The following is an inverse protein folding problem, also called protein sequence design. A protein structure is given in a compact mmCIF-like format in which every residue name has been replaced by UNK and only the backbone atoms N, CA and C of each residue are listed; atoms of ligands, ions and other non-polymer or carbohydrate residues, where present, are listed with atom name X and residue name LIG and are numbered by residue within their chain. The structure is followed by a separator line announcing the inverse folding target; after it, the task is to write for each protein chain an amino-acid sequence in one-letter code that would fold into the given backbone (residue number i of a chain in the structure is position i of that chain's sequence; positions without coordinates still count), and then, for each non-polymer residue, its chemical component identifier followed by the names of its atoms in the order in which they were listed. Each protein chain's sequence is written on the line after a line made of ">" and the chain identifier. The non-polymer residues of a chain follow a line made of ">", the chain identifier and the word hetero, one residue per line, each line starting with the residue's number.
data_IF_174669740660
#
_entry.id   IF_174669740660
#
_cell.length_a   1.000
_cell.length_b   1.000
_cell.length_c   1.000
_cell.angle_alpha   90.00
_cell.angle_beta   90.00
_cell.angle_gamma   90.00
#
_symmetry.space_group_name_H-M   'P 1'
#
loop_
_entity.id
_entity.type
_entity.pdbx_description
1 polymer ?
#
# COMPACT_ATOMS: atom_id res chain seq x y z
N UNK A 1 -13.98 31.30 -28.12
CA UNK A 1 -13.72 31.21 -29.30
C UNK A 1 -14.47 29.80 -30.37
N UNK A 2 -14.93 29.73 -31.47
CA UNK A 2 -15.73 28.90 -32.10
C UNK A 2 -14.74 28.16 -32.63
N UNK A 3 -13.66 27.64 -32.16
CA UNK A 3 -12.60 26.57 -32.80
C UNK A 3 -13.74 25.32 -32.63
N UNK A 4 -14.04 24.81 -33.45
CA UNK A 4 -14.24 23.32 -33.87
C UNK A 4 -13.29 22.66 -33.16
N UNK A 5 -13.89 21.73 -32.69
CA UNK A 5 -12.75 20.15 -31.71
C UNK A 5 -13.09 18.88 -32.72
N UNK A 6 -12.02 18.95 -33.51
CA UNK A 6 -11.94 17.48 -34.49
C UNK A 6 -10.99 16.69 -32.99
N UNK A 7 -11.34 15.28 -33.51
CA UNK A 7 -11.03 14.37 -32.68
C UNK A 7 -10.37 12.96 -33.70
N UNK A 8 -9.35 12.62 -33.53
CA UNK A 8 -8.54 11.37 -34.60
C UNK A 8 -8.00 10.12 -33.16
N UNK A 9 -8.83 9.27 -33.03
CA UNK A 9 -8.15 8.03 -32.37
C UNK A 9 -8.18 8.37 -30.33
N UNK A 10 -9.40 9.23 -30.34
CA UNK A 10 -9.69 9.94 -28.96
C UNK A 10 -8.10 10.53 -28.68
N UNK A 11 -7.88 10.80 -29.16
CA UNK A 11 -6.78 12.49 -28.97
C UNK A 11 -7.28 14.01 -29.94
N UNK A 12 -7.19 14.64 -29.00
CA UNK A 12 -8.05 15.74 -29.77
C UNK A 12 -6.92 16.44 -31.06
N UNK A 13 -7.23 16.66 -31.84
CA UNK A 13 -6.26 17.71 -33.29
C UNK A 13 -6.37 18.69 -32.54
N UNK A 14 -5.19 19.19 -32.77
CA UNK A 14 -4.28 20.83 -32.02
C UNK A 14 -3.46 21.25 -33.19
N UNK A 15 -4.48 22.02 -34.42
CA UNK A 15 -4.13 23.02 -35.10
C UNK A 15 -3.33 24.14 -34.61
N UNK A 16 -2.68 24.75 -35.33
CA UNK A 16 -1.53 26.31 -35.09
C UNK A 16 -2.26 26.84 -34.04
N UNK A 17 -3.63 27.11 -34.51
CA UNK A 17 -4.75 28.55 -33.53
C UNK A 17 -4.95 27.74 -32.69
N UNK A 18 -5.52 26.38 -32.65
CA UNK A 18 -5.56 25.71 -31.44
C UNK A 18 -4.42 25.72 -30.17
N UNK A 19 -3.41 25.38 -30.57
CA UNK A 19 -2.04 25.50 -29.64
C UNK A 19 -1.86 26.55 -29.19
N UNK A 20 -2.12 27.67 -30.11
CA UNK A 20 -2.14 29.12 -29.27
C UNK A 20 -2.67 29.07 -28.12
N UNK A 21 -3.82 28.93 -28.80
CA UNK A 21 -5.05 29.20 -27.53
C UNK A 21 -4.98 28.04 -26.28
N UNK A 22 -4.68 26.90 -26.00
CA UNK A 22 -4.21 25.90 -25.35
C UNK A 22 -2.83 26.14 -24.57
N UNK A 23 -2.08 27.07 -25.37
CA UNK A 23 -1.19 27.59 -25.03
C UNK A 23 -1.00 29.11 -23.42
N UNK A 24 -2.14 29.91 -24.21
CA UNK A 24 -2.44 30.82 -23.37
C UNK A 24 -3.49 30.53 -21.88
N UNK A 25 -4.56 29.51 -22.00
CA UNK A 25 -5.37 28.84 -21.53
C UNK A 25 -4.55 28.50 -20.05
N UNK A 26 -3.70 27.13 -20.53
CA UNK A 26 -2.72 26.05 -19.65
C UNK A 26 -2.00 26.86 -18.72
N UNK A 27 -0.71 27.22 -19.20
CA UNK A 27 0.12 28.26 -18.93
C UNK A 27 -0.61 30.01 -17.96
N UNK A 28 -1.15 30.40 -19.00
CA UNK A 28 -1.33 32.10 -18.37
C UNK A 28 -2.83 31.90 -17.54
N UNK A 29 -4.14 30.99 -17.47
CA UNK A 29 -4.73 31.44 -16.70
C UNK A 29 -4.96 30.07 -15.82
N UNK A 30 -4.85 28.37 -15.98
CA UNK A 30 -5.22 27.46 -15.43
C UNK A 30 -3.89 27.46 -14.50
N UNK A 31 -2.88 27.66 -15.05
CA UNK A 31 -1.31 27.58 -13.88
C UNK A 31 -1.33 28.68 -12.99
N UNK A 32 -1.22 29.66 -13.19
CA UNK A 32 -1.68 30.82 -12.54
C UNK A 32 -3.03 30.66 -11.45
N UNK A 33 -3.57 29.99 -12.15
CA UNK A 33 -4.40 29.67 -10.49
C UNK A 33 -4.46 28.83 -9.30
N UNK A 34 -3.67 28.10 -9.93
CA UNK A 34 -3.77 27.33 -8.92
C UNK A 34 -1.93 27.69 -8.12
N UNK A 35 -0.89 28.51 -9.00
CA UNK A 35 -0.03 28.99 -8.21
C UNK A 35 -0.65 29.81 -7.28
N UNK A 36 -1.78 30.90 -7.38
CA UNK A 36 -2.11 31.85 -6.71
C UNK A 36 -2.96 30.82 -5.28
N UNK A 37 -3.86 29.93 -5.59
CA UNK A 37 -4.59 29.08 -4.76
C UNK A 37 -3.46 28.35 -3.65
N UNK A 38 -1.97 27.78 -4.16
CA UNK A 38 -1.46 27.77 -2.88
C UNK A 38 -0.68 28.63 -2.20
N UNK A 39 -0.23 29.62 -2.81
CA UNK A 39 0.10 31.01 -1.90
C UNK A 39 -0.55 31.50 -1.12
N UNK A 40 -2.36 31.10 -1.75
CA UNK A 40 -3.02 31.24 -0.97
C UNK A 40 -2.86 30.49 0.65
N UNK A 41 -2.54 29.78 0.72
CA UNK A 41 -2.43 28.51 1.73
C UNK A 41 -1.32 28.64 2.61
N UNK A 42 -0.19 30.08 2.28
CA UNK A 42 1.33 30.27 2.96
C UNK A 42 2.29 28.86 2.43
N UNK A 43 1.55 28.77 0.47
CA UNK A 43 3.02 27.96 0.21
C UNK A 43 3.82 29.00 -0.44
N UNK A 44 5.06 28.72 -1.43
CA UNK A 44 5.81 28.96 -2.54
C UNK A 44 5.70 28.44 -3.73
N UNK A 45 4.95 28.92 -4.47
CA UNK A 45 4.41 28.22 -5.76
C UNK A 45 5.52 29.08 -6.69
N UNK A 46 5.44 28.88 -8.01
CA UNK A 46 6.03 29.01 -8.95
C UNK A 46 5.49 28.34 -10.16
N UNK A 47 4.43 29.38 -11.38
CA UNK A 47 4.34 28.31 -12.75
C UNK A 47 4.87 28.37 -13.73
N UNK A 48 5.26 27.40 -14.07
CA UNK A 48 6.06 26.99 -15.34
C UNK A 48 5.33 26.13 -16.75
N UNK A 49 5.72 26.43 -17.30
CA UNK A 49 5.28 25.53 -18.77
C UNK A 49 6.92 24.33 -18.73
N UNK A 50 6.28 23.28 -19.68
CA UNK A 50 7.61 22.48 -20.07
C UNK A 50 8.90 23.18 -21.31
N UNK A 51 7.83 24.54 -21.51
CA UNK A 51 8.99 25.50 -22.73
C UNK A 51 10.13 26.18 -21.59
N UNK A 52 9.70 25.92 -20.11
CA UNK A 52 10.39 27.48 -19.47
C UNK A 52 11.90 26.50 -18.70
N UNK A 53 12.82 27.16 -19.34
CA UNK A 53 14.14 26.63 -19.11
C UNK A 53 14.96 25.55 -19.51
N UNK A 54 14.39 25.13 -20.79
CA UNK A 54 13.65 23.63 -21.64
C UNK A 54 13.48 22.39 -21.04
N UNK A 55 12.69 22.63 -20.25
CA UNK A 55 11.75 21.49 -18.95
C UNK A 55 11.82 20.32 -20.29
N UNK A 56 11.09 20.37 -21.27
CA UNK A 56 10.23 19.38 -21.73
C UNK A 56 10.81 19.89 -23.18
N UNK A 57 11.54 18.70 -24.05
CA UNK A 57 11.50 18.57 -25.58
C UNK A 57 11.11 17.87 -25.61
N UNK A 58 10.05 17.69 -26.93
CA UNK A 58 9.12 17.27 -27.87
C UNK A 58 9.56 16.67 -28.99
N UNK A 59 8.80 15.73 -29.41
CA UNK A 59 8.65 15.11 -30.96
C UNK A 59 7.21 15.52 -31.31
N UNK A 60 6.64 15.16 -32.48
CA UNK A 60 5.57 15.12 -32.65
C UNK A 60 4.98 14.02 -32.85
N UNK A 61 3.79 13.80 -31.96
CA UNK A 61 3.18 12.76 -32.12
C UNK A 61 2.85 12.00 -33.03
N UNK A 62 2.00 12.70 -33.60
CA UNK A 62 1.80 12.08 -35.30
C UNK A 62 1.13 13.20 -35.80
N UNK A 63 1.26 13.57 -37.03
CA UNK A 63 1.21 14.68 -38.20
C UNK A 63 -0.26 15.32 -38.33
N UNK A 64 -1.25 13.74 -38.38
CA UNK A 64 -2.68 13.99 -38.04
C UNK A 64 -3.22 14.55 -36.84
N UNK A 65 -2.30 14.87 -35.64
CA UNK A 65 -2.64 15.48 -34.76
C UNK A 65 -2.33 17.38 -34.25
N UNK A 66 -1.67 17.24 -35.45
CA UNK A 66 -1.06 18.66 -35.00
C UNK A 66 0.07 18.68 -34.56
N UNK A 67 -0.01 20.00 -33.39
CA UNK A 67 0.65 20.44 -32.26
C UNK A 67 0.80 19.22 -31.47
N UNK A 68 0.22 18.13 -31.27
CA UNK A 68 0.44 17.20 -30.30
C UNK A 68 1.95 16.32 -29.92
N UNK A 69 2.74 16.42 -28.83
CA UNK A 69 3.99 16.23 -28.58
C UNK A 69 4.18 14.98 -28.02
N UNK A 70 5.37 14.18 -28.10
CA UNK A 70 5.64 12.75 -26.92
C UNK A 70 6.60 13.60 -26.31
N UNK A 71 7.16 14.07 -25.06
CA UNK A 71 8.26 13.66 -24.43
C UNK A 71 9.19 13.01 -24.66
N UNK A 72 10.42 13.78 -25.45
CA UNK A 72 11.58 12.79 -25.60
C UNK A 72 12.95 12.98 -25.24
N UNK A 73 13.01 14.20 -24.36
CA UNK A 73 13.70 14.54 -23.32
C UNK A 73 13.28 15.83 -22.63
N UNK A 74 13.41 15.48 -20.84
CA UNK A 74 13.25 16.72 -19.80
C UNK A 74 14.67 16.80 -19.07
N UNK A 75 14.43 17.98 -19.35
CA UNK A 75 15.46 18.65 -18.25
C UNK A 75 15.39 19.45 -16.65
N UNK A 76 15.65 18.19 -15.78
CA UNK A 76 14.98 18.87 -14.54
C UNK A 76 15.50 19.95 -13.35
N UNK A 77 16.77 20.31 -13.71
CA UNK A 77 17.44 21.19 -13.10
C UNK A 77 16.80 22.48 -12.69
N UNK A 78 15.70 23.01 -13.02
CA UNK A 78 15.04 23.67 -13.12
C UNK A 78 14.18 23.54 -11.60
N UNK A 79 13.79 22.83 -11.67
CA UNK A 79 12.98 21.67 -10.65
C UNK A 79 13.70 21.33 -9.56
N UNK A 80 15.18 20.97 -9.46
CA UNK A 80 15.79 20.50 -8.37
C UNK A 80 16.48 22.16 -7.89
N UNK A 81 16.76 23.17 -8.64
CA UNK A 81 16.67 24.98 -8.17
C UNK A 81 15.64 25.25 -7.31
N UNK A 82 14.25 25.20 -7.81
CA UNK A 82 12.97 25.40 -7.37
C UNK A 82 12.57 24.75 -5.75
N UNK A 83 12.96 23.23 -5.78
CA UNK A 83 12.78 22.29 -4.70
C UNK A 83 14.00 22.70 -3.35
N UNK A 84 15.56 22.75 -3.84
CA UNK A 84 16.14 23.29 -2.79
C UNK A 84 15.96 24.95 -2.23
N UNK A 85 15.46 25.79 -2.61
CA UNK A 85 14.28 26.64 -2.68
C UNK A 85 13.14 26.48 -1.67
N UNK A 86 12.34 25.86 -1.45
CA UNK A 86 11.53 25.56 -0.94
C UNK A 86 10.26 25.72 -1.55
N UNK A 87 10.40 25.72 -2.68
CA UNK A 87 9.73 26.21 -4.13
C UNK A 87 8.73 25.17 -4.40
N UNK A 88 7.38 25.18 -4.80
CA UNK A 88 6.85 23.82 -5.55
C UNK A 88 6.68 24.89 -6.73
N UNK A 89 7.06 23.75 -7.43
CA UNK A 89 6.45 24.65 -9.34
C UNK A 89 5.36 23.24 -9.50
N UNK A 90 4.53 24.59 -10.76
CA UNK A 90 3.53 23.93 -10.77
C UNK A 90 3.44 24.17 -12.51
N UNK A 91 3.40 23.56 -13.20
CA UNK A 91 3.97 22.61 -14.77
C UNK A 91 2.79 22.61 -15.57
N UNK A 92 2.57 23.66 -16.57
CA UNK A 92 1.14 23.15 -17.47
C UNK A 92 2.22 21.94 -18.72
N UNK A 93 1.64 21.61 -18.84
CA UNK A 93 1.66 20.48 -19.93
C UNK A 93 2.25 20.43 -21.25
N UNK A 94 3.00 21.25 -21.45
CA UNK A 94 3.55 21.80 -23.05
C UNK A 94 5.10 21.71 -22.67
N UNK A 95 5.41 21.38 -24.19
CA UNK A 95 6.96 21.29 -24.67
C UNK A 95 6.86 22.44 -25.55
N UNK A 96 8.36 22.11 -25.83
CA UNK A 96 9.35 22.34 -27.23
C UNK A 96 9.47 21.77 -28.58
N UNK A 97 9.29 21.78 -29.41
CA UNK A 97 9.89 21.22 -30.28
C UNK A 97 11.30 21.88 -30.89
N UNK A 98 11.86 21.41 -31.59
CA UNK A 98 13.56 21.45 -32.05
C UNK A 98 13.46 22.46 -32.75
N UNK A 99 12.66 23.07 -33.06
CA UNK A 99 12.66 24.22 -33.96
C UNK A 99 11.82 25.16 -33.32
N UNK A 100 11.49 25.24 -31.64
CA UNK A 100 10.71 26.18 -31.06
C UNK A 100 9.36 26.08 -31.47
N UNK A 101 8.68 25.17 -32.04
CA UNK A 101 6.97 24.78 -32.13
C UNK A 101 6.83 25.11 -30.68
N UNK A 102 5.46 24.56 -30.52
CA UNK A 102 5.03 24.46 -28.73
C UNK A 102 4.15 23.24 -29.15
N UNK A 103 4.17 22.52 -28.28
CA UNK A 103 3.51 20.78 -28.54
C UNK A 103 2.55 20.67 -26.78
N UNK A 104 1.68 20.77 -27.39
CA UNK A 104 0.29 20.25 -26.39
C UNK A 104 0.74 18.45 -26.01
N UNK A 105 0.43 18.49 -25.10
CA UNK A 105 0.95 17.17 -24.31
C UNK A 105 -0.02 16.73 -23.36
N UNK A 106 -0.54 15.26 -23.32
CA UNK A 106 -1.13 15.04 -22.48
C UNK A 106 -0.57 14.89 -20.79
N UNK A 107 -1.17 15.40 -19.88
CA UNK A 107 -1.08 15.98 -18.65
C UNK A 107 -0.48 14.42 -17.70
N UNK A 108 -1.10 13.94 -17.90
CA UNK A 108 -0.42 12.08 -17.22
C UNK A 108 0.92 12.40 -17.88
N UNK A 109 1.07 11.86 -18.85
CA UNK A 109 2.39 11.73 -20.24
C UNK A 109 3.05 12.71 -19.67
N UNK A 110 2.82 14.04 -19.72
CA UNK A 110 4.28 14.66 -19.04
C UNK A 110 4.69 14.99 -17.47
N UNK A 111 3.59 14.13 -16.59
CA UNK A 111 3.55 14.33 -15.49
C UNK A 111 4.65 12.92 -15.13
N UNK A 112 4.27 11.94 -15.95
CA UNK A 112 5.36 10.56 -16.11
C UNK A 112 7.00 10.77 -16.33
N UNK A 113 6.74 11.78 -17.47
CA UNK A 113 7.83 12.34 -17.79
C UNK A 113 9.26 12.90 -17.10
N UNK A 114 8.37 13.33 -16.22
CA UNK A 114 8.89 15.07 -15.09
C UNK A 114 9.55 13.47 -14.17
N UNK A 115 8.49 12.74 -13.32
CA UNK A 115 8.52 11.78 -12.44
C UNK A 115 9.66 11.03 -12.65
N UNK A 116 10.02 10.43 -13.94
CA UNK A 116 11.10 9.72 -13.95
C UNK A 116 12.53 10.70 -14.47
N UNK A 117 12.67 11.78 -14.74
CA UNK A 117 13.68 12.90 -14.95
C UNK A 117 14.03 12.67 -13.84
N UNK A 118 12.98 13.00 -12.78
CA UNK A 118 13.34 13.42 -11.28
C UNK A 118 13.49 12.62 -10.46
N UNK A 119 13.36 11.22 -10.71
CA UNK A 119 13.60 9.91 -10.10
C UNK A 119 12.84 10.10 -8.71
N UNK A 120 11.33 10.24 -8.93
CA UNK A 120 10.26 10.54 -8.16
C UNK A 120 10.13 9.58 -7.42
N UNK A 121 9.90 9.69 -5.97
CA UNK A 121 9.39 8.18 -4.79
C UNK A 121 8.17 8.04 -5.26
N UNK A 122 7.39 8.88 -5.59
CA UNK A 122 5.92 8.58 -5.99
C UNK A 122 5.14 9.53 -7.30
N UNK A 123 4.45 8.91 -8.09
CA UNK A 123 3.84 9.77 -9.03
C UNK A 123 2.47 9.50 -8.76
N UNK A 124 1.50 10.68 -8.20
CA UNK A 124 0.54 10.35 -7.98
C UNK A 124 -0.74 10.74 -9.24
N UNK A 125 -1.18 10.33 -9.93
CA UNK A 125 -2.34 10.20 -10.94
C UNK A 125 -4.14 10.70 -10.18
N UNK A 126 -4.29 11.73 -10.20
CA UNK A 126 -5.42 12.26 -9.59
C UNK A 126 -6.88 12.04 -10.88
N UNK A 127 -7.31 11.01 -10.72
CA UNK A 127 -8.52 10.41 -11.53
C UNK A 127 -10.05 11.00 -11.07
N UNK A 128 -10.79 10.75 -12.28
CA UNK A 128 -12.43 10.94 -11.57
C UNK A 128 -12.89 9.78 -11.65
N UNK A 129 -11.80 8.42 -11.67
CA UNK A 129 -12.37 7.14 -11.41
C UNK A 129 -11.69 6.54 -10.09
N UNK A 130 -12.31 5.30 -9.14
CA UNK A 130 -11.82 5.07 -7.54
C UNK A 130 -10.07 4.29 -7.85
N UNK A 131 -9.68 4.05 -9.72
CA UNK A 131 -8.51 3.55 -9.29
C UNK A 131 -8.37 2.03 -10.58
N UNK A 132 -7.68 1.52 -10.44
CA UNK A 132 -7.81 0.68 -11.33
C UNK A 132 -8.65 -1.04 -10.68
N UNK A 133 -9.49 -1.17 -11.83
CA UNK A 133 -10.47 -2.46 -11.36
C UNK A 133 -10.07 -3.70 -11.92
N UNK A 134 -10.14 -4.67 -10.85
CA UNK A 134 -10.35 -6.46 -11.78
C UNK A 134 -12.16 -6.72 -12.99
N UNK A 135 -11.51 -8.17 -13.20
CA UNK A 135 -12.90 -8.25 -13.96
C UNK A 135 -14.42 -8.43 -12.46
N UNK A 136 -14.12 -8.69 -11.56
CA UNK A 136 -15.06 -8.42 -10.42
C UNK A 136 -15.50 -6.77 -10.12
N UNK A 137 -15.04 -6.12 -10.59
CA UNK A 137 -15.20 -4.33 -10.20
C UNK A 137 -14.19 -3.98 -9.28
N UNK A 138 -13.82 -4.98 -8.41
CA UNK A 138 -13.32 -4.22 -7.18
C UNK A 138 -11.60 -3.36 -7.15
N UNK A 139 -11.60 -2.78 -6.62
CA UNK A 139 -10.56 -1.64 -7.19
C UNK A 139 -8.99 -2.35 -6.33
N UNK A 140 -8.09 -2.66 -7.06
CA UNK A 140 -6.63 -3.40 -6.46
C UNK A 140 -5.87 -2.43 -5.68
N UNK A 141 -5.16 -2.86 -5.05
CA UNK A 141 -4.73 -1.85 -4.17
C UNK A 141 -3.06 -1.46 -4.17
N UNK A 142 -2.42 -2.50 -5.09
CA UNK A 142 -1.10 -3.22 -5.64
C UNK A 142 -1.57 -4.04 -6.61
N UNK A 143 -0.11 -3.70 -7.67
CA UNK A 143 -0.30 -4.27 -9.08
C UNK A 143 1.07 -3.99 -9.33
N UNK A 144 1.36 -4.92 -10.12
CA UNK A 144 3.21 -5.75 -10.34
C UNK A 144 2.95 -4.94 -12.23
N UNK A 145 3.95 -4.57 -12.51
CA UNK A 145 3.79 -4.05 -14.44
C UNK A 145 3.74 -5.06 -14.76
N UNK A 146 4.06 -7.04 -14.97
CA UNK A 146 3.45 -7.54 -15.51
C UNK A 146 2.21 -8.42 -15.11
N UNK A 147 1.50 -7.75 -13.97
CA UNK A 147 0.19 -7.90 -13.78
C UNK A 147 -0.84 -6.48 -14.81
N UNK A 148 -0.15 -5.42 -14.73
CA UNK A 148 -0.94 -4.56 -15.62
C UNK A 148 -0.60 -5.00 -16.83
N UNK A 149 0.50 -5.34 -17.42
CA UNK A 149 0.61 -6.09 -19.02
C UNK A 149 -0.47 -7.44 -19.32
N UNK A 150 -0.98 -8.10 -18.57
CA UNK A 150 -1.31 -8.92 -18.31
C UNK A 150 -2.93 -8.90 -18.35
N UNK A 151 -3.18 -7.82 -17.44
CA UNK A 151 -4.95 -7.09 -17.41
C UNK A 151 -5.07 -6.31 -18.80
N UNK A 152 -4.55 -5.82 -19.36
CA UNK A 152 -4.16 -5.32 -20.34
C UNK A 152 -4.62 -6.05 -21.54
N UNK A 153 -3.68 -7.24 -21.61
CA UNK A 153 -4.17 -7.83 -22.42
C UNK A 153 -5.42 -8.57 -22.63
N UNK A 154 -5.67 -9.29 -21.85
CA UNK A 154 -7.33 -9.46 -21.10
C UNK A 154 -7.98 -8.92 -21.50
N UNK A 155 -8.18 -7.36 -21.39
CA UNK A 155 -9.03 -6.02 -21.84
C UNK A 155 -9.84 -5.94 -20.41
N UNK A 156 -9.28 -6.66 -19.41
CA UNK A 156 -9.99 -5.88 -17.91
C UNK A 156 -9.20 -4.46 -17.94
N UNK A 157 -8.19 -4.27 -17.91
CA UNK A 157 -7.63 -2.63 -18.66
C UNK A 157 -8.27 -2.54 -19.59
N UNK A 158 -8.74 -1.64 -19.46
CA UNK A 158 -9.94 -0.87 -20.96
C UNK A 158 -10.06 0.79 -20.67
N UNK A 159 -10.27 1.36 -22.13
CA UNK A 159 -10.40 2.73 -22.42
C UNK A 159 -9.54 3.20 -21.89
N UNK A 160 -9.99 4.26 -21.23
CA UNK A 160 -9.17 5.76 -20.96
C UNK A 160 -8.09 4.97 -19.48
N UNK A 161 -8.16 4.19 -18.71
CA UNK A 161 -7.17 3.70 -18.29
C UNK A 161 -6.01 3.03 -19.10
N UNK A 162 -6.07 2.76 -20.27
CA UNK A 162 -5.14 2.03 -20.83
C UNK A 162 -3.91 3.09 -20.76
N UNK A 163 -3.98 4.24 -21.41
CA UNK A 163 -2.91 4.74 -21.62
C UNK A 163 -2.54 5.98 -19.76
N UNK A 164 -3.53 5.33 -19.10
CA UNK A 164 -2.68 5.93 -17.53
C UNK A 164 -2.08 4.92 -17.07
N UNK A 165 -2.28 3.34 -17.33
CA UNK A 165 -1.46 2.41 -16.93
C UNK A 165 -0.05 2.10 -17.92
N UNK A 166 -0.30 2.74 -19.29
CA UNK A 166 1.05 2.94 -19.71
C UNK A 166 1.84 4.15 -19.49
N UNK A 167 1.56 4.95 -19.07
CA UNK A 167 2.25 6.08 -18.02
C UNK A 167 2.95 5.94 -17.00
N UNK A 168 1.73 5.17 -16.42
CA UNK A 168 2.67 4.17 -15.13
C UNK A 168 3.47 3.53 -15.41
N UNK A 169 3.51 2.75 -16.28
CA UNK A 169 4.68 1.73 -16.79
C UNK A 169 6.17 2.15 -17.18
N UNK A 170 5.36 3.12 -17.69
CA UNK A 170 6.77 3.92 -18.76
C UNK A 170 7.43 4.95 -17.63
N UNK A 171 7.13 5.27 -16.39
CA UNK A 171 7.58 6.02 -15.63
C UNK A 171 8.10 5.28 -14.54
N UNK A 172 8.02 3.98 -14.20
CA UNK A 172 8.08 2.93 -13.56
C UNK A 172 9.85 2.09 -14.33
N UNK A 173 9.68 2.22 -15.30
CA UNK A 173 10.66 2.04 -15.82
C UNK A 173 12.08 2.90 -15.91
N UNK A 174 11.53 4.16 -16.23
CA UNK A 174 12.03 5.47 -15.89
C UNK A 174 12.71 5.56 -14.72
N UNK A 175 12.46 4.68 -13.43
CA UNK A 175 13.42 4.88 -12.21
C UNK A 175 12.08 5.31 -11.55
N UNK A 176 10.84 5.99 -11.10
CA UNK A 176 10.04 5.78 -10.13
C UNK A 176 9.72 5.01 -9.33
N UNK A 177 9.34 4.96 -8.10
CA UNK A 177 9.98 4.07 -7.28
C UNK A 177 8.43 3.11 -7.58
N UNK A 178 7.09 4.12 -7.20
CA UNK A 178 5.31 3.75 -7.30
C UNK A 178 5.03 4.58 -8.14
N UNK A 179 3.84 4.27 -8.59
CA UNK A 179 2.48 5.44 -8.88
C UNK A 179 1.24 4.96 -8.47
N UNK A 180 0.65 5.40 -8.44
CA UNK A 180 -0.71 5.49 -7.49
C UNK A 180 -1.45 6.61 -8.77
N UNK A 181 -2.45 5.33 -9.02
CA UNK A 181 -4.00 6.13 -9.65
C UNK A 181 -5.05 6.20 -8.55
N UNK A 182 -5.39 7.24 -8.65
CA UNK A 182 -6.13 7.79 -6.99
C UNK A 182 -7.69 8.85 -7.29
N UNK A 183 -8.67 8.27 -6.68
CA UNK A 183 -9.81 9.24 -7.06
C UNK A 183 -9.62 10.72 -6.45
N UNK A 184 -9.28 11.55 -7.42
CA UNK A 184 -8.97 13.30 -7.48
C UNK A 184 -10.54 13.70 -6.25
N UNK A 185 -11.74 13.45 -7.04
CA UNK A 185 -12.81 13.74 -6.51
C UNK A 185 -12.82 13.32 -4.98
N UNK A 186 -11.88 13.01 -3.99
CA UNK A 186 -12.19 12.85 -2.62
C UNK A 186 -11.42 13.75 -2.29
N UNK A 187 -11.77 14.62 -1.35
CA UNK A 187 -11.85 15.74 -0.55
C UNK A 187 -10.20 14.86 -0.13
N UNK A 188 -8.77 15.78 0.28
CA UNK A 188 -7.47 15.21 0.68
C UNK A 188 -7.51 14.06 0.04
N UNK A 189 -7.58 13.83 -0.96
CA UNK A 189 -7.09 12.26 -1.26
C UNK A 189 -5.46 11.79 -1.93
N UNK A 190 -4.69 13.05 -1.82
CA UNK A 190 -3.63 13.05 -2.05
C UNK A 190 -2.83 12.84 -0.54
N UNK A 191 -3.78 13.81 0.49
CA UNK A 191 -3.26 13.19 1.73
C UNK A 191 -3.58 12.00 2.51
N UNK A 192 -4.64 11.65 1.89
CA UNK A 192 -4.78 10.08 2.24
C UNK A 192 -4.09 9.09 1.81
N UNK A 193 -3.88 9.42 0.72
CA UNK A 193 -2.75 8.70 -0.34
C UNK A 193 -1.50 8.28 0.70
N UNK A 194 -0.86 9.80 1.03
CA UNK A 194 0.53 9.76 1.31
C UNK A 194 0.27 9.79 3.32
N UNK A 195 -0.49 10.07 4.03
CA UNK A 195 -0.45 9.78 5.23
C UNK A 195 -2.01 9.44 6.40
N UNK A 196 -2.93 8.56 5.35
CA UNK A 196 -3.70 7.06 5.99
C UNK A 196 -2.41 6.33 5.99
N UNK A 197 -1.67 6.30 7.62
CA UNK A 197 -1.31 4.61 7.33
C UNK A 197 -2.64 3.52 7.49
N UNK A 198 -2.71 3.06 6.95
CA UNK A 198 -3.53 1.58 6.85
C UNK A 198 -2.77 0.61 7.34
N UNK A 199 -3.39 -0.23 8.42
CA UNK A 199 -2.61 -1.32 8.76
C UNK A 199 -1.96 -2.11 7.59
N UNK A 200 -2.83 -2.33 6.68
CA UNK A 200 -2.10 -3.26 4.68
C UNK A 200 -1.11 -2.91 4.65
N UNK A 201 -0.65 -1.25 4.32
CA UNK A 201 0.68 -0.85 3.76
C UNK A 201 1.44 -1.34 4.90
N UNK A 202 1.51 -1.51 5.70
CA UNK A 202 2.95 -2.28 6.40
C UNK A 202 2.39 -3.75 6.96
N UNK A 203 1.34 -4.58 5.82
CA UNK A 203 0.92 -5.76 5.91
C UNK A 203 0.69 -6.18 7.02
N UNK A 204 -0.02 -5.14 7.82
CA UNK A 204 -0.66 -5.69 9.03
C UNK A 204 -2.14 -5.61 8.76
N UNK A 205 -2.88 -6.17 9.95
CA UNK A 205 -4.84 -6.33 9.55
C UNK A 205 -5.47 -6.42 10.62
N UNK A 206 -6.72 -5.94 10.90
CA UNK A 206 -7.44 -6.27 11.99
C UNK A 206 -8.03 -7.12 11.90
N UNK A 207 -7.36 -8.24 13.40
CA UNK A 207 -7.51 -9.54 14.18
C UNK A 207 -8.59 -9.03 14.50
N UNK A 208 -9.19 -8.04 15.22
CA UNK A 208 -10.39 -7.52 16.27
C UNK A 208 -10.29 -6.72 16.71
N UNK A 209 -11.97 -6.66 17.01
CA UNK A 209 -11.67 -5.08 17.97
C UNK A 209 -12.58 -5.74 19.12
N UNK A 210 -12.74 -4.43 19.82
CA UNK A 210 -13.67 -5.10 21.46
C UNK A 210 -13.91 -3.26 22.11
N UNK A 211 -14.51 -3.62 22.86
CA UNK A 211 -14.50 -2.17 24.09
C UNK A 211 -13.94 -3.14 25.30
N UNK A 212 -13.27 -1.96 25.74
CA UNK A 212 -12.36 -2.50 27.08
C UNK A 212 -12.66 -0.53 27.96
N UNK A 213 -13.12 -1.19 28.94
CA UNK A 213 -13.31 0.50 29.84
C UNK A 213 -13.85 1.49 29.12
N UNK A 214 -14.72 1.50 28.00
CA UNK A 214 -15.24 2.94 28.05
C UNK A 214 -14.49 3.37 26.18
N UNK A 215 -13.59 2.67 25.91
CA UNK A 215 -12.31 2.97 24.67
C UNK A 215 -12.96 1.53 24.12
N UNK A 216 -12.63 1.98 22.31
CA UNK A 216 -12.46 0.80 21.72
C UNK A 216 -10.54 0.20 21.34
N UNK A 217 -11.17 -1.19 21.67
CA UNK A 217 -9.41 -1.59 21.01
C UNK A 217 -9.82 -2.08 19.74
N UNK A 218 -8.37 -1.98 19.12
CA UNK A 218 -8.36 -2.51 17.71
C UNK A 218 -7.11 -3.34 17.45
N UNK A 219 -6.97 -4.57 17.71
CA UNK A 219 -6.14 -6.03 17.79
C UNK A 219 -5.33 -6.00 16.21
N UNK A 220 -4.31 -5.77 15.91
CA UNK A 220 -3.11 -5.85 15.18
C UNK A 220 -2.52 -6.88 14.61
N UNK A 221 -2.54 -7.79 13.73
CA UNK A 221 -2.09 -8.89 13.09
C UNK A 221 -1.22 -9.06 12.17
N UNK A 222 -0.57 -9.94 11.44
CA UNK A 222 0.11 -9.90 10.55
C UNK A 222 -1.12 -9.96 9.02
N UNK A 223 -0.90 -9.30 8.38
CA UNK A 223 -1.49 -9.19 6.90
C UNK A 223 -0.64 -10.46 5.54
N UNK A 224 -1.64 -11.90 6.17
CA UNK A 224 -0.26 -12.60 5.22
C UNK A 224 -1.48 -13.04 3.66
N UNK A 225 -0.85 -13.31 2.44
CA UNK A 225 0.32 -13.32 1.94
C UNK A 225 1.30 -12.19 2.59
N UNK A 226 2.72 -11.59 2.97
CA UNK A 226 2.88 -10.71 2.76
C UNK A 226 3.89 -10.13 3.39
N UNK A 227 3.36 -10.15 4.87
CA UNK A 227 4.32 -9.44 5.98
C UNK A 227 5.11 -9.41 6.42
N UNK A 228 5.63 -11.06 6.30
CA UNK A 228 7.16 -11.45 6.38
C UNK A 228 8.04 -11.21 5.07
N UNK A 229 7.63 -10.85 4.05
CA UNK A 229 8.04 -9.96 3.34
C UNK A 229 8.79 -8.36 3.40
N UNK A 230 7.91 -8.05 3.77
CA UNK A 230 8.04 -6.45 4.60
C UNK A 230 8.85 -6.46 5.89
N UNK A 231 8.47 -7.16 6.59
CA UNK A 231 9.22 -7.19 7.81
C UNK A 231 10.88 -7.83 7.57
N UNK A 232 11.44 -8.73 6.34
CA UNK A 232 12.07 -8.77 6.38
C UNK A 232 13.31 -7.51 5.93
N UNK A 233 12.59 -6.73 4.91
CA UNK A 233 12.94 -5.58 4.53
C UNK A 233 12.93 -4.52 5.37
N UNK A 234 12.67 -4.68 6.94
CA UNK A 234 12.64 -3.22 7.88
C UNK A 234 14.08 -3.42 8.09
N UNK A 235 14.46 -2.32 8.60
CA UNK A 235 16.08 -1.48 8.96
C UNK A 235 16.20 -2.41 10.45
N UNK A 236 15.03 -3.11 11.34
CA UNK A 236 15.33 -3.90 12.36
C UNK A 236 15.41 -5.43 12.05
N UNK A 237 15.00 -5.85 11.05
CA UNK A 237 15.33 -6.94 10.84
C UNK A 237 17.11 -7.21 10.56
N UNK A 238 17.43 -5.74 9.84
CA UNK A 238 19.05 -5.96 9.39
C UNK A 238 20.20 -5.72 10.36
N UNK A 239 19.47 -4.65 11.38
CA UNK A 239 20.65 -4.28 12.09
C UNK A 239 21.15 -5.33 13.17
N UNK A 240 20.61 -6.83 13.20
CA UNK A 240 21.33 -7.11 14.82
C UNK A 240 21.06 -7.14 16.09
N UNK A 241 20.23 -6.03 16.43
CA UNK A 241 19.62 -5.68 17.30
C UNK A 241 18.70 -6.22 17.78
N UNK A 242 18.63 -6.89 19.30
CA UNK A 242 17.43 -7.76 19.74
C UNK A 242 16.07 -7.79 19.45
N UNK A 243 15.42 -8.32 19.81
CA UNK A 243 13.49 -8.55 19.70
C UNK A 243 13.29 -7.50 17.94
N UNK A 244 13.32 -7.84 17.00
CA UNK A 244 13.83 -6.89 16.11
C UNK A 244 12.35 -7.03 15.64
N UNK A 245 11.85 -7.65 15.62
CA UNK A 245 9.74 -7.31 15.31
C UNK A 245 9.22 -7.16 16.15
N UNK A 246 9.39 -6.78 17.63
CA UNK A 246 8.68 -6.29 18.26
C UNK A 246 9.41 -4.61 18.45
N UNK A 247 10.28 -4.17 18.57
CA UNK A 247 10.96 -3.16 17.65
C UNK A 247 10.12 -2.41 16.12
N UNK A 248 9.77 -2.87 15.27
CA UNK A 248 9.56 -3.34 14.07
C UNK A 248 7.60 -3.02 14.46
N UNK A 249 7.37 -3.41 14.99
CA UNK A 249 5.72 -3.47 15.44
C UNK A 249 5.77 -2.21 16.03
N UNK A 250 6.73 -1.81 17.74
CA UNK A 250 6.50 -0.99 17.78
C UNK A 250 6.77 0.81 17.30
N UNK A 251 7.62 0.51 16.51
CA UNK A 251 7.70 1.93 15.66
C UNK A 251 6.31 2.26 14.44
N UNK A 252 6.00 0.71 13.81
CA UNK A 252 4.57 0.88 13.07
C UNK A 252 3.48 1.35 13.78
N UNK A 253 3.08 0.14 14.72
CA UNK A 253 1.25 0.08 15.50
C UNK A 253 1.52 1.82 15.69
N UNK A 254 3.12 2.20 16.36
CA UNK A 254 3.06 3.62 16.98
C UNK A 254 2.79 4.46 16.38
N UNK A 255 3.00 4.98 14.83
CA UNK A 255 2.21 5.48 13.77
C UNK A 255 0.94 5.60 13.78
N UNK A 256 0.13 4.09 13.07
CA UNK A 256 -0.67 3.57 12.72
C UNK A 256 -1.36 4.87 14.55
N UNK A 257 -1.12 4.27 15.49
CA UNK A 257 -1.70 4.90 17.08
C UNK A 257 -1.82 6.36 17.08
N UNK A 258 -0.88 7.04 16.70
CA UNK A 258 -1.34 8.58 16.32
C UNK A 258 -1.79 9.27 15.13
N UNK A 259 -1.86 8.15 13.72
CA UNK A 259 -2.56 8.62 12.76
C UNK A 259 -4.23 8.80 13.17
N UNK A 260 -4.48 7.58 14.05
CA UNK A 260 -6.08 7.22 14.30
C UNK A 260 -6.49 8.45 15.64
N UNK A 261 -5.42 8.95 16.42
CA UNK A 261 -5.97 9.78 17.64
C UNK A 261 -5.78 8.65 18.83
N UNK A 262 -5.37 7.35 18.63
CA UNK A 262 -5.18 6.55 19.75
C UNK A 262 -4.33 6.09 20.27
N UNK A 263 -3.93 5.16 21.41
CA UNK A 263 -2.38 4.76 22.12
C UNK A 263 -2.25 3.50 22.06
N UNK A 264 -0.81 3.15 21.09
CA UNK A 264 -0.34 1.91 21.08
C UNK A 264 -0.32 0.79 22.28
N UNK A 265 -0.51 -0.24 22.00
CA UNK A 265 -0.44 -0.79 22.87
C UNK A 265 0.00 -2.57 22.56
N UNK A 266 1.13 -3.04 23.25
CA UNK A 266 1.93 -4.38 23.12
C UNK A 266 2.14 -5.41 23.94
N UNK A 267 2.26 -6.57 23.14
CA UNK A 267 2.14 -7.60 24.08
C UNK A 267 3.40 -8.02 24.42
N UNK A 268 4.72 -7.38 24.62
CA UNK A 268 5.30 -7.61 24.92
C UNK A 268 5.92 -6.24 25.81
N UNK A 269 5.17 -5.59 25.85
CA UNK A 269 5.11 -4.50 27.23
C UNK A 269 4.40 -4.71 28.69
N UNK A 270 5.38 -4.78 29.75
CA UNK A 270 4.93 -4.76 31.00
C UNK A 270 5.93 -5.28 32.08
N UNK A 271 6.00 -5.51 33.27
CA UNK A 271 4.45 -5.76 34.05
C UNK A 271 3.99 -4.54 33.98
N UNK A 272 2.47 -3.66 34.22
CA UNK A 272 1.44 -4.91 34.04
C UNK A 272 1.57 -4.87 32.65
N UNK A 273 1.24 -6.16 32.32
CA UNK A 273 1.10 -6.48 30.46
C UNK A 273 -0.62 -6.72 30.15
N UNK A 274 -0.59 -6.10 29.01
CA UNK A 274 -2.14 -5.66 28.33
C UNK A 274 -2.96 -6.80 28.08
N UNK A 275 -4.30 -7.32 28.72
CA UNK A 275 -4.78 -8.52 28.57
C UNK A 275 -5.17 -9.33 26.91
N UNK A 276 -3.94 -9.33 25.65
CA UNK A 276 -4.29 -9.64 24.74
C UNK A 276 -4.85 -10.92 24.49
N UNK A 277 -4.91 -11.67 25.65
CA UNK A 277 -5.38 -13.02 25.49
C UNK A 277 -6.67 -13.22 25.67
N UNK A 278 -7.35 -12.32 26.69
CA UNK A 278 -8.79 -11.56 26.68
C UNK A 278 -9.33 -10.44 25.30
N UNK A 279 -8.38 -9.73 25.50
CA UNK A 279 -9.34 -9.30 24.31
C UNK A 279 -9.27 -9.68 22.79
N UNK A 280 -8.20 -10.53 22.81
CA UNK A 280 -8.62 -11.54 21.19
C UNK A 280 -9.94 -12.46 21.23
N UNK A 281 -10.21 -12.89 22.28
CA UNK A 281 -11.65 -13.64 23.09
C UNK A 281 -13.19 -12.91 22.70
N UNK A 282 -12.36 -11.60 23.68
CA UNK A 282 -13.68 -10.13 23.75
C UNK A 282 -14.09 -9.94 22.40
N UNK A 283 -12.62 -9.69 21.29
CA UNK A 283 -13.26 -9.18 20.03
C UNK A 283 -13.97 -10.28 18.70
N UNK A 284 -14.77 -11.61 19.97
CA UNK A 284 -15.48 -12.49 19.05
C UNK A 284 -14.77 -12.92 17.28
N UNK A 285 -13.42 -13.14 16.96
CA UNK A 285 -12.96 -13.20 16.46
C UNK A 285 -11.36 -14.59 16.20
N UNK A 286 -11.39 -14.57 17.87
CA UNK A 286 -10.00 -15.64 18.52
C UNK A 286 -11.49 -16.49 19.54
N UNK A 287 -11.20 -17.79 19.60
CA UNK A 287 -11.94 -19.07 20.75
C UNK A 287 -10.59 -19.80 20.81
N UNK A 288 -10.96 -19.95 22.26
CA UNK A 288 -10.19 -21.48 22.49
C UNK A 288 -10.40 -22.66 21.75
N UNK A 289 -9.27 -23.05 21.30
CA UNK A 289 -8.85 -24.23 20.01
C UNK A 289 -8.87 -25.57 21.09
N UNK A 290 -8.91 -26.33 20.45
CA UNK A 290 -8.86 -28.23 21.21
C UNK A 290 -7.60 -28.35 22.32
N UNK A 291 -6.44 -27.43 21.30
CA UNK A 291 -4.79 -27.67 21.43
C UNK A 291 -4.78 -26.71 22.29
N UNK A 292 -4.87 -25.67 23.15
CA UNK A 292 -4.78 -24.72 24.60
C UNK A 292 -4.01 -23.22 23.65
N UNK A 293 -4.39 -23.65 22.06
CA UNK A 293 -4.06 -22.11 21.47
C UNK A 293 -5.24 -21.34 21.15
N UNK A 294 -4.80 -20.23 20.97
CA UNK A 294 -5.96 -19.38 20.43
C UNK A 294 -6.24 -19.95 18.76
N UNK A 295 -7.48 -19.55 18.27
CA UNK A 295 -7.74 -20.08 16.74
C UNK A 295 -8.69 -19.02 15.91
N UNK A 296 -7.94 -18.04 15.69
CA UNK A 296 -8.79 -17.04 14.61
C UNK A 296 -9.51 -17.41 13.40
N UNK A 297 -10.85 -16.63 13.09
CA UNK A 297 -11.60 -16.99 12.25
C UNK A 297 -11.00 -17.07 10.78
N UNK A 298 -9.87 -16.19 10.28
CA UNK A 298 -9.14 -16.19 9.56
C UNK A 298 -7.81 -16.70 9.52
N UNK A 299 -7.03 -16.95 10.44
CA UNK A 299 -5.46 -17.49 10.73
C UNK A 299 -5.44 -18.24 11.38
N UNK A 300 -6.47 -19.55 11.37
CA UNK A 300 -6.70 -20.58 12.84
C UNK A 300 -5.62 -20.49 13.70
N UNK A 301 -4.96 -21.05 13.77
CA UNK A 301 -4.06 -21.44 14.62
C UNK A 301 -2.93 -20.64 14.68
N UNK A 302 -2.40 -19.95 13.34
CA UNK A 302 -1.42 -18.70 13.38
C UNK A 302 -1.97 -17.63 13.92
N UNK A 303 -3.04 -17.14 14.74
CA UNK A 303 -3.06 -16.23 15.40
C UNK A 303 -2.01 -15.41 15.94
N UNK A 304 -1.62 -14.28 15.47
CA UNK A 304 -0.66 -13.43 16.28
C UNK A 304 -0.40 -12.14 16.31
N UNK A 305 -1.01 -11.52 17.68
CA UNK A 305 -0.99 -10.06 17.66
C UNK A 305 0.30 -9.57 17.88
N UNK A 306 0.34 -8.23 16.89
CA UNK A 306 1.68 -7.48 17.02
C UNK A 306 1.46 -6.36 17.78
N UNK A 307 0.18 -5.86 18.17
CA UNK A 307 -0.28 -4.83 19.10
C UNK A 307 -1.62 -4.51 18.74
N UNK A 308 -1.83 -3.92 19.49
CA UNK A 308 -3.42 -3.23 19.75
C UNK A 308 -3.19 -1.33 19.22
N UNK A 309 -4.36 -0.70 18.78
CA UNK A 309 -4.51 0.46 19.38
C UNK A 309 -5.88 0.80 20.07
N UNK A 310 -5.46 1.48 21.39
CA UNK A 310 -6.86 2.13 22.26
C UNK A 310 -7.42 3.43 21.69
N UNK A 311 -8.72 3.55 21.27
CA UNK A 311 -9.34 4.64 20.71
C UNK A 311 -10.03 5.46 21.42
N UNK A 312 -10.42 6.48 21.85
CA UNK A 312 -11.05 7.06 22.75
C UNK A 312 -12.53 6.81 22.48
N UNK A 313 -13.29 6.57 22.87
CA UNK A 313 -14.83 6.32 23.37
C UNK A 313 -15.27 5.29 22.38
N UNK A 314 -16.96 4.80 22.20
CA UNK A 314 -16.97 3.83 21.50
C UNK A 314 -17.66 3.74 20.04
N UNK A 315 -17.12 3.37 19.36
CA UNK A 315 -17.14 2.61 17.88
C UNK A 315 -18.47 1.77 17.69
N UNK A 316 -18.86 1.74 16.65
CA UNK A 316 -19.52 0.68 16.31
C UNK A 316 -18.79 -0.79 15.76
N UNK A 317 -19.27 -1.50 16.44
CA UNK A 317 -17.97 -2.46 15.79
C UNK A 317 -18.91 -3.73 15.03
N UNK A 318 -17.89 -4.00 14.24
CA UNK A 318 -19.14 -5.33 13.18
C UNK A 318 -19.08 -6.74 14.35
N UNK A 319 -20.45 -7.14 13.57
CA UNK A 319 -20.91 -8.75 14.11
C UNK A 319 -20.11 -9.66 13.91
N UNK A 320 -19.36 -10.45 14.35
CA UNK A 320 -18.95 -11.52 14.24
C UNK A 320 -19.57 -13.11 14.04
N UNK A 321 -19.26 -13.99 13.71
CA UNK A 321 -19.31 -15.54 13.24
C UNK A 321 -19.13 -16.51 14.74
N UNK A 322 -19.62 -17.66 14.57
CA UNK A 322 -19.53 -18.30 15.71
C UNK A 322 -17.82 -19.17 15.49
N UNK A 323 -17.12 -19.57 16.60
CA UNK A 323 -15.95 -20.36 16.36
C UNK A 323 -15.56 -21.29 15.27
N UNK A 324 -14.78 -21.54 14.57
CA UNK A 324 -14.20 -22.45 13.75
C UNK A 324 -14.17 -23.94 14.03
N UNK A 325 -13.86 -24.03 15.21
CA UNK A 325 -13.67 -25.12 15.89
C UNK A 325 -15.32 -25.76 15.79
N UNK A 326 -16.09 -25.63 15.95
CA UNK A 326 -17.34 -26.28 15.92
C UNK A 326 -17.83 -26.86 14.50
N UNK A 327 -17.60 -26.48 13.44
CA UNK A 327 -17.68 -26.66 12.34
C UNK A 327 -16.41 -27.75 11.46
N UNK A 328 -15.32 -27.63 12.79
CA UNK A 328 -14.05 -28.50 12.06
C UNK A 328 -14.22 -29.66 12.09
N UNK A 329 -14.19 -31.12 10.77
CA UNK A 329 -14.48 -31.91 10.90
C UNK A 329 -13.44 -32.66 11.22
N UNK A 330 -13.25 -33.28 12.16
CA UNK A 330 -11.64 -34.66 12.72
C UNK A 330 -11.03 -33.53 13.41
N UNK A 331 -10.98 -32.20 13.80
CA UNK A 331 -10.56 -31.46 14.20
C UNK A 331 -8.42 -32.10 14.30
N UNK A 332 -8.19 -32.29 13.43
CA UNK A 332 -6.74 -32.48 12.65
C UNK A 332 -5.43 -32.30 13.80
N UNK A 333 -5.72 -31.02 14.59
CA UNK A 333 -4.95 -30.39 14.97
C UNK A 333 -4.55 -31.16 16.47
N UNK A 334 -5.57 -31.94 17.10
CA UNK A 334 -6.06 -32.80 17.94
C UNK A 334 -4.42 -34.15 18.24
N UNK A 335 -4.49 -34.53 17.03
CA UNK A 335 -3.58 -36.00 16.87
C UNK A 335 -2.08 -35.53 15.96
N UNK A 336 -2.13 -34.16 15.40
CA UNK A 336 -1.09 -33.73 14.62
C UNK A 336 0.63 -33.58 15.13
N UNK A 337 0.88 -33.33 16.91
CA UNK A 337 1.87 -33.32 17.74
C UNK A 337 1.86 -34.18 17.54
N UNK A 338 3.40 -34.64 17.13
CA UNK A 338 3.99 -35.89 17.81
C UNK A 338 4.53 -36.43 18.81
N UNK A 339 4.13 -35.56 20.08
CA UNK A 339 4.70 -35.65 21.41
C UNK A 339 3.70 -35.58 22.19
N UNK A 340 2.47 -35.30 21.79
CA UNK A 340 1.22 -34.63 22.32
C UNK A 340 1.45 -33.79 23.26
N UNK A 341 2.51 -32.61 23.28
CA UNK A 341 2.49 -31.82 24.01
C UNK A 341 1.46 -30.56 24.24
N UNK A 342 0.22 -30.89 23.34
CA UNK A 342 -0.84 -30.11 22.97
C UNK A 342 -2.15 -30.37 23.53
N UNK A 343 -2.74 -29.99 24.31
CA UNK A 343 -4.06 -30.46 25.01
C UNK A 343 -5.32 -29.28 24.94
N UNK A 344 -6.42 -29.61 25.47
CA UNK A 344 -7.39 -28.24 25.89
C UNK A 344 -7.17 -27.39 26.54
N UNK A 345 -6.12 -28.18 27.82
CA UNK A 345 -6.54 -27.18 28.93
C UNK A 345 -4.71 -26.83 29.30
N UNK A 346 -4.04 -27.62 28.44
CA UNK A 346 -2.35 -27.82 28.93
C UNK A 346 -1.15 -27.74 27.44
N UNK A 347 -0.24 -26.98 27.85
CA UNK A 347 1.10 -26.90 26.59
C UNK A 347 2.03 -27.30 27.84
N UNK A 348 1.96 -28.56 27.40
CA UNK A 348 3.57 -29.42 28.20
C UNK A 348 4.92 -28.54 27.17
N UNK A 349 5.10 -27.74 27.51
CA UNK A 349 6.32 -27.16 26.91
C UNK A 349 8.02 -28.08 27.14
N UNK A 350 8.24 -28.25 28.38
CA UNK A 350 9.08 -30.06 28.72
C UNK A 350 9.25 -30.50 27.44
N UNK A 351 7.95 -31.13 27.25
CA UNK A 351 7.86 -32.29 25.86
C UNK A 351 7.96 -31.84 24.86
N UNK A 352 7.42 -30.41 24.72
CA UNK A 352 8.02 -29.88 23.31
C UNK A 352 9.59 -29.18 22.85
N UNK A 353 9.98 -28.83 24.01
CA UNK A 353 11.49 -28.55 24.13
C UNK A 353 12.12 -29.52 23.82
N UNK A 354 12.08 -30.61 24.50
CA UNK A 354 12.79 -32.07 24.40
C UNK A 354 12.79 -32.50 23.10
N UNK A 355 11.37 -32.43 22.29
CA UNK A 355 11.11 -33.00 20.83
C UNK A 355 12.09 -32.03 19.81
N UNK A 356 12.30 -30.69 20.20
CA UNK A 356 12.51 -29.58 19.32
C UNK A 356 14.04 -29.82 18.83
N UNK A 357 14.85 -30.82 20.36
CA UNK A 357 16.06 -30.90 20.04
C UNK A 357 16.20 -32.38 19.47
N UNK A 358 15.99 -32.68 19.02
CA UNK A 358 15.34 -34.20 18.10
C UNK A 358 15.38 -33.92 16.70
N UNK A 359 16.39 -34.86 15.51
CA UNK A 359 16.22 -34.91 14.42
C UNK A 359 14.91 -34.61 13.80
N UNK A 360 13.80 -35.58 14.51
CA UNK A 360 12.74 -35.33 13.48
C UNK A 360 11.87 -34.09 14.26
N UNK A 361 12.31 -33.12 15.46
CA UNK A 361 11.93 -32.12 15.85
C UNK A 361 12.28 -30.74 14.84
N UNK A 362 13.15 -30.68 13.93
CA UNK A 362 13.49 -30.45 13.10
C UNK A 362 12.74 -29.68 12.34
N UNK A 363 11.50 -30.36 11.96
CA UNK A 363 10.74 -30.30 11.18
C UNK A 363 9.78 -28.59 12.04
N UNK A 364 9.37 -29.31 13.13
CA UNK A 364 8.51 -28.62 13.44
C UNK A 364 9.30 -27.03 14.02
N UNK A 365 10.47 -27.19 13.88
CA UNK A 365 11.23 -26.06 13.94
C UNK A 365 11.68 -25.08 12.66
N UNK A 366 11.53 -25.82 11.69
CA UNK A 366 11.77 -25.09 10.66
C UNK A 366 10.51 -25.09 9.74
N UNK A 367 9.21 -25.30 9.21
CA UNK A 367 8.07 -25.70 9.21
C UNK A 367 6.96 -25.01 10.35
N UNK A 368 7.34 -24.72 11.65
CA UNK A 368 6.03 -24.64 12.45
C UNK A 368 5.19 -25.48 13.27
N UNK A 369 4.85 -25.50 14.06
CA UNK A 369 4.23 -26.20 15.09
C UNK A 369 3.12 -27.18 14.34
N UNK A 370 3.45 -28.21 13.91
CA UNK A 370 2.89 -29.19 13.66
C UNK A 370 1.03 -29.39 13.82
N UNK A 371 1.10 -29.43 15.30
CA UNK A 371 -0.72 -28.49 15.28
C UNK A 371 -1.28 -27.67 14.35
N UNK A 372 -0.39 -26.63 14.58
CA UNK A 372 -0.70 -25.53 13.84
C UNK A 372 -1.12 -25.70 12.08
N UNK A 373 -0.24 -26.02 11.78
CA UNK A 373 -0.11 -26.57 10.65
C UNK A 373 -0.88 -27.47 10.01
N UNK A 374 -1.74 -28.44 10.79
CA UNK A 374 -2.71 -29.11 10.56
C UNK A 374 -4.03 -28.46 10.55
N UNK A 375 -4.09 -27.25 11.19
CA UNK A 375 -5.71 -26.32 11.05
C UNK A 375 -6.07 -26.10 9.42
N UNK A 376 -6.92 -26.52 9.01
CA UNK A 376 -7.34 -26.15 7.80
C UNK A 376 -7.64 -24.59 7.45
N UNK A 377 -8.24 -23.79 8.50
CA UNK A 377 -7.60 -22.26 8.23
C UNK A 377 -6.35 -22.03 8.41
N UNK A 378 -5.57 -22.64 9.14
CA UNK A 378 -4.52 -21.79 9.37
C UNK A 378 -3.31 -22.64 7.85
N UNK A 379 -3.65 -23.35 6.54
CA UNK A 379 -2.91 -23.60 6.11
C UNK A 379 -3.39 -22.75 4.54
N UNK A 380 -4.82 -22.08 4.88
CA UNK A 380 -5.02 -21.07 3.52
C UNK A 380 -4.94 -19.97 3.96
N UNK A 381 -4.41 -19.61 5.28
CA UNK A 381 -3.71 -18.12 5.57
C UNK A 381 -2.58 -17.75 5.22
N UNK A 382 -1.48 -18.29 3.92
CA UNK A 382 -0.59 -17.75 3.55
C UNK A 382 0.89 -17.23 4.45
N UNK A 383 0.91 -18.58 5.50
CA UNK A 383 2.03 -17.91 6.45
C UNK A 383 3.23 -18.72 5.77
N UNK A 384 4.68 -17.92 5.93
CA UNK A 384 5.72 -19.01 5.04
C UNK A 384 6.82 -19.55 5.78
N UNK A 385 6.87 -20.73 5.69
CA UNK A 385 7.82 -21.55 6.37
C UNK A 385 9.23 -20.96 7.18
N UNK A 386 9.42 -19.68 6.78
CA UNK A 386 10.75 -19.29 7.17
C UNK A 386 10.44 -17.90 8.29
N UNK A 387 9.19 -17.37 8.19
CA UNK A 387 8.78 -16.65 9.47
C UNK A 387 8.47 -18.07 10.23
N UNK A 388 8.05 -18.72 10.23
CA UNK A 388 7.19 -19.96 11.16
C UNK A 388 8.82 -20.43 11.68
N UNK A 389 9.98 -20.21 10.92
CA UNK A 389 11.34 -20.99 11.46
C UNK A 389 11.93 -19.60 12.45
N UNK A 390 11.72 -18.40 12.14
CA UNK A 390 11.77 -17.07 13.08
C UNK A 390 11.29 -17.08 14.48
N UNK A 391 10.36 -17.62 14.65
CA UNK A 391 9.37 -17.25 15.82
C UNK A 391 9.49 -18.39 16.41
N UNK A 392 9.99 -20.21 15.65
CA UNK A 392 10.30 -21.30 16.18
C UNK A 392 11.91 -21.14 17.49
N UNK A 393 12.50 -20.52 16.44
CA UNK A 393 13.69 -20.24 16.91
C UNK A 393 13.84 -18.83 17.92
N UNK A 394 12.73 -18.44 18.08
CA UNK A 394 12.42 -17.35 19.17
C UNK A 394 11.52 -17.73 20.49
N UNK A 395 11.20 -18.99 20.34
CA UNK A 395 10.57 -19.77 21.06
C UNK A 395 11.06 -20.87 21.61
N UNK A 396 12.00 -21.55 20.99
CA UNK A 396 13.01 -22.53 21.65
C UNK A 396 14.44 -22.02 22.13
#
# INVERSE_FOLDING_TARGET
>A
MGVQSDWVNGKRVTDAATVEVVEMVLSGRVNKRIVQAINEQGGRAVGLSGKDAGLITCTQTDPALGFVGTPSQVNADVLHTLAEDEIIPVIAPLGAGTQGETFNINGDTAAGAIAAALQADRLLLLTDVEGVKNASGQVLTELTCDQIRQMTAEGVIAGGMIPKTETALTAIEGGVRAVVILDGRAPNACLLELYTDQPETAQLEVFGALHDSGDTIVLLGPHEPGFWAVFRHSTEFADGAPDPLDRWSKRVIGRLARAWGGTALFPSDGPPFAPFFRWAQDSGRAWPSPVALLVHDRAGLWASYRGAVRLPGHSDLPTTGPSPCGSCTNQPCRSACPVDALSPAHYDLEKCHGFLDSAPGQDCLTQGCAARRACPLSTTYGRLPQQSEFHMRAFH
#
